data_IF_239899194477
#
_entry.id   IF_239899194477
#
_cell.length_a   1.000
_cell.length_b   1.000
_cell.length_c   1.000
_cell.angle_alpha   90.00
_cell.angle_beta   90.00
_cell.angle_gamma   90.00
#
_symmetry.space_group_name_H-M   'P 1'
#
loop_
_entity.id
_entity.type
_entity.pdbx_description
1 polymer ?
#
# COMPACT_ATOMS: atom_id res chain seq x y z
N UNK A 1 -9.80 -4.67 24.00
CA UNK A 1 -9.54 -4.50 22.87
C UNK A 1 -11.50 -4.22 22.08
N UNK A 2 -11.77 -2.92 22.21
CA UNK A 2 -13.20 -3.29 21.37
C UNK A 2 -13.49 -2.54 20.29
N UNK A 3 -14.60 -3.05 19.12
CA UNK A 3 -14.69 -2.42 17.80
C UNK A 3 -15.33 -1.13 18.38
N UNK A 4 -15.15 -0.27 17.55
CA UNK A 4 -15.88 0.80 17.87
C UNK A 4 -16.56 1.63 16.35
N UNK A 5 -17.22 2.59 16.09
CA UNK A 5 -17.63 3.28 14.74
C UNK A 5 -17.07 3.91 14.61
N UNK A 6 -16.35 4.25 13.44
CA UNK A 6 -15.71 5.58 12.60
C UNK A 6 -16.42 5.94 11.18
N UNK A 7 -17.46 6.19 11.61
CA UNK A 7 -18.26 7.06 10.26
C UNK A 7 -19.74 5.95 9.93
N UNK A 8 -19.10 5.42 8.51
CA UNK A 8 -19.93 4.39 8.33
C UNK A 8 -19.51 3.11 8.83
N UNK A 9 -18.03 3.01 9.09
CA UNK A 9 -17.26 1.63 8.92
C UNK A 9 -16.96 1.59 10.65
N UNK A 10 -16.42 -0.18 10.66
CA UNK A 10 -15.97 -0.58 11.79
C UNK A 10 -14.26 0.15 12.18
N UNK A 11 -13.93 0.09 13.33
CA UNK A 11 -12.81 0.61 13.71
C UNK A 11 -12.32 -0.06 14.62
N UNK A 12 -11.20 -0.94 14.72
CA UNK A 12 -10.41 -1.47 16.00
C UNK A 12 -8.86 -0.73 15.94
N UNK A 13 -8.78 -0.37 17.48
CA UNK A 13 -7.37 0.18 18.00
C UNK A 13 -6.25 -0.60 17.70
N UNK A 14 -5.24 -0.11 17.12
CA UNK A 14 -3.72 -1.06 17.40
C UNK A 14 -3.24 -0.91 18.09
N UNK A 15 -2.91 -2.01 18.88
CA UNK A 15 -1.61 -1.69 20.29
C UNK A 15 -0.02 -1.00 19.41
N UNK A 16 0.58 -0.13 20.08
CA UNK A 16 1.65 0.76 20.17
C UNK A 16 2.68 -0.30 19.67
N UNK A 17 2.93 -1.33 20.04
CA UNK A 17 3.77 -2.46 19.53
C UNK A 17 3.89 -2.76 17.84
N UNK A 18 2.71 -3.04 17.48
CA UNK A 18 1.86 -3.65 16.75
C UNK A 18 2.07 -2.67 15.35
N UNK A 19 1.94 -1.52 15.77
CA UNK A 19 1.93 -0.19 15.01
C UNK A 19 3.60 0.02 14.63
N UNK A 20 4.61 -0.14 15.75
CA UNK A 20 5.74 -0.28 15.75
C UNK A 20 6.76 -1.42 14.17
N UNK A 21 6.25 -2.54 14.74
CA UNK A 21 6.76 -3.38 14.17
C UNK A 21 6.43 -3.44 12.52
N UNK A 22 4.70 -2.93 12.43
CA UNK A 22 4.46 -2.90 10.83
C UNK A 22 4.66 -1.59 10.58
N UNK A 23 5.25 -0.74 11.17
CA UNK A 23 5.92 0.19 10.46
C UNK A 23 5.00 1.66 9.85
N UNK A 24 3.69 1.44 10.63
CA UNK A 24 2.58 2.32 10.22
C UNK A 24 2.58 3.18 11.58
N UNK A 25 2.21 4.71 10.28
CA UNK A 25 1.87 5.99 10.93
C UNK A 25 0.97 6.84 10.42
N UNK A 26 0.47 7.80 10.98
CA UNK A 26 -0.64 8.66 11.00
C UNK A 26 -0.37 8.85 9.51
N UNK A 27 -1.49 8.76 8.70
CA UNK A 27 -1.61 9.13 7.24
C UNK A 27 -1.07 8.14 6.10
N UNK A 28 -0.76 6.95 6.82
CA UNK A 28 -0.84 5.54 5.62
C UNK A 28 -1.85 5.28 5.77
N UNK A 29 -2.21 4.51 3.96
CA UNK A 29 -3.18 3.58 3.72
C UNK A 29 -2.72 2.48 3.97
N UNK A 30 -3.49 1.90 4.68
CA UNK A 30 -4.02 0.33 4.81
C UNK A 30 -4.80 -0.22 3.73
N UNK A 31 -3.97 -1.33 3.58
CA UNK A 31 -5.32 -2.81 3.03
C UNK A 31 -5.85 -4.19 4.04
N UNK A 32 -6.89 -3.91 4.38
CA UNK A 32 -7.29 -5.36 5.02
C UNK A 32 -8.22 -6.25 4.41
N UNK A 33 -7.41 -7.79 4.11
CA UNK A 33 -7.76 -8.80 3.62
C UNK A 33 -8.17 -9.87 4.42
N UNK A 34 -9.43 -10.35 4.23
CA UNK A 34 -9.47 -12.12 5.00
C UNK A 34 -8.12 -12.62 5.03
N UNK A 35 -7.86 -13.26 6.03
CA UNK A 35 -6.78 -14.27 6.00
C UNK A 35 -7.47 -15.57 5.67
N UNK A 36 -6.36 -16.01 4.78
CA UNK A 36 -6.97 -17.67 3.96
C UNK A 36 -7.76 -18.62 5.67
N UNK A 37 -9.06 -19.22 5.60
CA UNK A 37 -9.72 -19.64 6.40
C UNK A 37 -9.34 -20.89 6.31
N UNK A 38 -8.22 -21.69 7.31
CA UNK A 38 -8.93 -23.02 7.78
C UNK A 38 -9.45 -23.17 8.73
N UNK A 39 -10.53 -24.82 8.51
CA UNK A 39 -11.11 -25.39 9.46
C UNK A 39 -10.04 -25.15 10.93
N UNK A 40 -11.28 -25.18 11.74
CA UNK A 40 -10.36 -24.95 13.27
C UNK A 40 -10.18 -23.85 13.69
N UNK A 41 -9.57 -22.53 13.12
CA UNK A 41 -9.23 -21.15 13.15
C UNK A 41 -10.04 -20.13 13.44
N UNK A 42 -9.48 -19.58 14.33
CA UNK A 42 -10.63 -17.77 14.26
C UNK A 42 -10.34 -17.14 13.10
N UNK A 43 -11.55 -16.08 13.05
CA UNK A 43 -11.53 -15.14 11.72
C UNK A 43 -9.95 -14.47 11.71
N UNK A 44 -9.35 -14.16 11.09
CA UNK A 44 -8.10 -13.20 11.15
C UNK A 44 -7.95 -12.39 9.89
N UNK A 45 -7.57 -11.33 10.13
CA UNK A 45 -7.38 -10.52 8.78
C UNK A 45 -5.87 -10.17 8.71
N UNK A 46 -5.51 -9.95 7.42
CA UNK A 46 -3.91 -9.66 6.96
C UNK A 46 -4.07 -7.99 6.64
N UNK A 47 -2.97 -7.07 7.26
CA UNK A 47 -3.02 -5.58 7.47
C UNK A 47 -1.50 -5.63 6.27
N UNK A 48 -1.91 -4.73 5.67
CA UNK A 48 -0.71 -4.48 4.27
C UNK A 48 -0.64 -3.18 4.22
N UNK A 49 0.63 -2.46 4.75
CA UNK A 49 0.95 -0.89 4.73
C UNK A 49 1.08 -0.85 2.87
N UNK A 50 0.45 -0.13 2.37
CA UNK A 50 0.49 0.88 1.14
C UNK A 50 1.52 1.41 1.30
N UNK A 51 2.49 1.27 0.20
CA UNK A 51 3.89 2.04 0.27
C UNK A 51 3.25 3.63 -0.37
N UNK A 52 3.88 4.66 0.45
CA UNK A 52 3.56 6.47 0.39
C UNK A 52 3.81 6.76 -1.23
N UNK A 53 3.60 7.59 -1.73
CA UNK A 53 3.55 8.68 -2.93
C UNK A 53 5.60 8.35 -2.87
N UNK A 54 6.18 8.84 -2.37
CA UNK A 54 7.32 8.96 -2.13
C UNK A 54 8.23 7.90 -2.46
N UNK A 55 7.81 6.27 -2.02
CA UNK A 55 8.14 5.09 -1.70
C UNK A 55 8.10 4.63 -3.11
N UNK A 56 6.79 4.71 -3.23
CA UNK A 56 6.41 4.19 -4.75
C UNK A 56 7.20 4.61 -6.11
N UNK A 57 7.29 6.51 -5.51
CA UNK A 57 8.10 7.02 -6.79
C UNK A 57 9.76 6.52 -6.65
N UNK A 58 10.31 6.21 -5.31
CA UNK A 58 11.49 5.74 -5.12
C UNK A 58 11.64 4.53 -5.98
N UNK A 59 10.79 3.46 -5.67
CA UNK A 59 10.80 2.58 -5.96
C UNK A 59 11.13 2.16 -7.77
N UNK A 60 10.27 3.40 -8.40
CA UNK A 60 10.50 3.24 -9.72
C UNK A 60 11.65 3.86 -10.26
N UNK A 61 12.31 4.64 -9.35
CA UNK A 61 13.32 5.09 -9.91
C UNK A 61 14.74 4.20 -10.43
N UNK A 62 14.92 3.23 -10.22
CA UNK A 62 15.55 1.97 -10.62
C UNK A 62 15.52 1.58 -11.98
N UNK A 63 14.16 1.74 -12.50
CA UNK A 63 13.56 1.81 -13.98
C UNK A 63 14.57 3.00 -14.99
N UNK A 64 15.00 3.97 -14.64
CA UNK A 64 15.53 5.12 -15.12
C UNK A 64 16.43 4.34 -15.69
N UNK A 65 16.83 4.24 -16.91
CA UNK A 65 17.67 4.10 -17.90
C UNK A 65 18.78 5.18 -18.67
N UNK A 66 19.23 4.73 -19.09
CA UNK A 66 19.89 5.85 -19.75
C UNK A 66 19.74 5.83 -21.18
N UNK A 67 18.98 6.67 -21.98
CA UNK A 67 18.27 6.94 -23.44
C UNK A 67 19.03 7.52 -24.37
N UNK A 68 19.20 7.13 -25.41
CA UNK A 68 20.09 7.04 -26.38
C UNK A 68 20.06 8.97 -26.51
N UNK A 69 21.76 9.62 -27.07
CA UNK A 69 21.81 10.89 -26.72
C UNK A 69 20.43 11.68 -27.82
N UNK A 70 19.88 11.57 -28.58
CA UNK A 70 18.90 11.09 -29.73
C UNK A 70 17.56 10.82 -29.30
N UNK A 71 17.40 10.48 -27.84
CA UNK A 71 15.96 10.37 -27.59
C UNK A 71 15.46 11.46 -27.76
N UNK A 72 14.46 11.52 -28.08
CA UNK A 72 12.93 12.77 -27.63
C UNK A 72 11.53 11.86 -27.49
N UNK A 73 11.11 11.70 -26.38
CA UNK A 73 10.18 11.07 -26.00
C UNK A 73 8.55 12.34 -26.95
N UNK A 74 8.16 11.46 -28.15
CA UNK A 74 7.07 11.95 -28.65
C UNK A 74 5.79 11.39 -28.95
N UNK A 75 4.77 12.10 -27.65
CA UNK A 75 3.52 12.05 -26.84
C UNK A 75 2.56 11.65 -28.65
N UNK A 76 2.30 12.09 -29.27
CA UNK A 76 1.42 12.26 -30.11
C UNK A 76 1.75 10.60 -31.12
N UNK A 77 3.48 10.47 -31.55
CA UNK A 77 3.60 9.10 -32.07
C UNK A 77 3.44 8.11 -30.81
N UNK A 78 3.66 7.76 -29.81
CA UNK A 78 3.09 7.31 -28.72
C UNK A 78 1.32 6.49 -28.52
N UNK A 79 0.79 7.33 -28.97
CA UNK A 79 -0.76 7.90 -28.90
C UNK A 79 -1.02 7.22 -30.22
N UNK A 80 -0.59 7.18 -31.20
CA UNK A 80 -0.63 6.58 -32.99
C UNK A 80 -1.53 5.30 -32.61
N UNK A 81 -2.55 4.76 -32.50
CA UNK A 81 -3.47 3.10 -32.06
C UNK A 81 -4.56 3.76 -33.13
#
# INVERSE_FOLDING_TARGET
MQVSKWGNSLAVRLPVSLVRELGIADGDELVLQPAPRQAAQPASVIVTRLPGKLERLQAVRHLRGSWGADFAFDRDEANAR
#
